data_IF_947327153337
#
_entry.id   IF_947327153337
#
_cell.length_a   1.000
_cell.length_b   1.000
_cell.length_c   1.000
_cell.angle_alpha   90.00
_cell.angle_beta   90.00
_cell.angle_gamma   90.00
#
_symmetry.space_group_name_H-M   'P 1'
#
loop_
_entity.id
_entity.type
_entity.pdbx_description
1 polymer ?
#
# COMPACT_ATOMS: atom_id res chain seq x y z
N UNK A 1 -8.02 75.23 36.95
CA UNK A 1 -7.77 74.75 35.36
C UNK A 1 -6.10 74.58 35.82
N UNK A 2 -5.54 73.25 35.68
CA UNK A 2 -5.72 72.02 35.65
C UNK A 2 -5.44 71.44 34.29
N UNK A 3 -4.40 70.69 34.13
CA UNK A 3 -3.63 69.74 33.63
C UNK A 3 -1.99 69.64 34.04
N UNK A 4 -1.83 68.62 34.68
CA UNK A 4 -0.61 67.85 34.85
C UNK A 4 -0.48 66.95 34.23
N UNK A 5 0.33 66.42 33.06
CA UNK A 5 0.60 65.34 32.21
C UNK A 5 1.17 64.26 33.16
N UNK A 6 0.43 63.49 33.01
CA UNK A 6 0.80 62.28 33.52
C UNK A 6 0.69 61.25 32.45
N UNK A 7 2.03 61.25 32.19
CA UNK A 7 2.94 60.25 31.54
C UNK A 7 2.50 58.78 32.27
N UNK A 8 1.47 58.52 31.52
CA UNK A 8 1.46 56.74 31.56
C UNK A 8 2.11 55.88 30.62
N UNK A 9 3.24 55.86 31.06
CA UNK A 9 4.18 54.66 30.44
C UNK A 9 3.16 53.27 30.75
N UNK A 10 2.36 52.62 29.53
CA UNK A 10 1.76 51.16 29.38
C UNK A 10 2.43 50.37 29.61
N UNK A 11 2.47 49.14 30.30
CA UNK A 11 3.46 48.54 30.68
C UNK A 11 3.56 47.80 29.30
N UNK A 12 5.10 47.47 29.10
CA UNK A 12 5.58 47.03 27.81
C UNK A 12 5.25 45.59 27.87
N UNK A 13 3.94 44.98 27.22
CA UNK A 13 3.85 43.06 27.01
C UNK A 13 4.83 42.84 27.23
N UNK A 14 5.15 41.83 27.87
CA UNK A 14 6.09 40.63 27.83
C UNK A 14 6.31 40.07 26.36
N UNK A 15 7.08 40.29 25.70
CA UNK A 15 7.16 38.77 24.49
C UNK A 15 6.30 38.19 24.55
N UNK A 16 5.28 37.82 23.97
CA UNK A 16 4.23 36.82 23.93
C UNK A 16 5.08 35.53 23.27
N UNK A 17 5.27 34.33 24.24
CA UNK A 17 6.16 33.19 24.14
C UNK A 17 5.94 32.53 23.48
N UNK A 18 6.03 32.43 21.82
CA UNK A 18 5.18 32.27 20.69
C UNK A 18 6.06 30.73 20.68
N UNK A 19 4.99 29.44 20.06
CA UNK A 19 5.58 28.51 19.44
C UNK A 19 6.85 27.91 19.17
N UNK A 20 7.97 29.21 18.64
CA UNK A 20 9.29 29.26 17.98
C UNK A 20 10.03 29.35 19.69
N UNK A 21 9.93 29.84 20.81
CA UNK A 21 10.76 29.17 21.89
C UNK A 21 10.21 28.28 22.46
N UNK A 22 9.57 27.20 21.96
CA UNK A 22 9.21 25.94 22.76
C UNK A 22 10.50 25.01 23.00
N UNK A 23 10.98 24.41 23.89
CA UNK A 23 11.98 23.26 24.25
C UNK A 23 11.68 22.87 22.83
N UNK A 24 12.80 21.96 22.37
CA UNK A 24 13.12 21.32 21.51
C UNK A 24 12.51 19.74 21.80
N UNK A 25 12.75 19.14 22.82
CA UNK A 25 12.47 18.30 23.44
C UNK A 25 10.51 17.85 23.86
N UNK A 26 10.34 19.26 24.07
CA UNK A 26 8.35 19.49 23.91
C UNK A 26 7.88 19.38 22.48
N UNK A 27 8.79 19.94 21.96
CA UNK A 27 8.40 20.16 20.42
C UNK A 27 8.61 18.58 20.07
N UNK A 28 9.69 17.69 20.19
CA UNK A 28 9.55 15.94 19.97
C UNK A 28 8.69 15.43 20.58
N UNK A 29 8.16 15.27 21.50
CA UNK A 29 6.90 14.69 22.18
C UNK A 29 5.76 15.32 21.64
N UNK A 30 5.97 16.27 20.79
CA UNK A 30 4.25 16.50 19.94
C UNK A 30 4.61 15.94 18.62
N UNK A 31 5.45 15.74 17.83
CA UNK A 31 5.73 15.02 16.97
C UNK A 31 6.01 13.35 17.03
N UNK A 32 6.27 12.86 17.70
CA UNK A 32 6.52 11.25 18.34
C UNK A 32 4.41 10.66 18.25
N UNK A 33 3.93 11.66 18.26
CA UNK A 33 2.30 11.02 18.56
C UNK A 33 1.98 11.67 17.06
N UNK A 34 2.47 11.88 16.06
CA UNK A 34 2.45 12.30 14.97
C UNK A 34 2.53 11.38 13.75
N UNK A 35 2.13 11.68 12.27
CA UNK A 35 2.49 11.06 11.40
C UNK A 35 3.31 11.61 10.72
N UNK A 36 4.06 10.77 9.73
CA UNK A 36 5.36 11.71 8.96
C UNK A 36 5.01 12.91 7.89
N UNK A 37 3.84 12.55 7.81
CA UNK A 37 2.69 14.09 6.80
C UNK A 37 3.04 15.18 7.72
N UNK A 38 2.28 15.16 8.90
CA UNK A 38 2.19 16.12 9.71
C UNK A 38 3.24 16.60 10.43
N UNK A 39 4.44 15.71 10.68
CA UNK A 39 5.67 15.98 11.49
C UNK A 39 6.51 17.08 9.81
N UNK A 40 6.46 16.64 8.89
CA UNK A 40 6.80 17.26 7.78
C UNK A 40 5.89 18.97 7.62
N UNK A 41 4.92 18.92 8.02
CA UNK A 41 4.08 20.03 7.74
C UNK A 41 4.38 20.89 9.07
N UNK A 42 4.60 20.39 10.68
CA UNK A 42 4.92 21.01 11.82
C UNK A 42 6.51 21.98 11.34
N UNK A 43 7.25 21.11 11.26
CA UNK A 43 8.75 21.30 11.07
C UNK A 43 8.95 22.71 9.95
N UNK A 44 8.11 23.12 9.25
CA UNK A 44 7.81 24.23 8.22
C UNK A 44 7.39 25.64 9.30
N UNK A 45 6.74 25.42 10.39
CA UNK A 45 5.61 26.42 11.12
C UNK A 45 7.07 27.16 12.03
N UNK A 46 8.30 26.56 12.41
CA UNK A 46 8.75 27.39 13.24
C UNK A 46 9.95 26.53 13.35
N UNK A 47 11.40 27.44 14.10
CA UNK A 47 12.53 26.47 14.46
C UNK A 47 12.23 25.28 15.07
N UNK A 48 11.56 25.68 16.57
CA UNK A 48 11.70 24.12 17.42
C UNK A 48 11.13 22.87 17.07
N UNK A 49 9.97 23.38 16.19
CA UNK A 49 9.64 21.41 15.45
C UNK A 49 10.78 21.55 14.21
N UNK A 50 11.23 22.30 13.48
CA UNK A 50 12.47 22.34 12.72
C UNK A 50 13.27 21.60 12.62
N UNK A 51 14.04 21.63 14.00
CA UNK A 51 15.15 21.12 15.07
C UNK A 51 14.58 19.60 15.26
N UNK A 52 13.14 19.35 16.41
CA UNK A 52 13.01 18.20 16.46
C UNK A 52 12.57 17.14 15.17
N UNK A 53 12.18 17.81 14.24
CA UNK A 53 11.97 16.90 13.50
C UNK A 53 12.89 16.41 12.31
N UNK A 54 14.28 16.88 13.04
CA UNK A 54 15.85 16.29 12.11
C UNK A 54 16.14 15.72 13.40
N UNK A 55 15.78 14.98 14.06
CA UNK A 55 16.62 14.44 15.12
C UNK A 55 16.21 13.06 14.95
N UNK A 56 17.01 11.83 15.24
CA UNK A 56 16.61 10.50 14.53
C UNK A 56 16.14 9.88 15.61
N UNK A 57 16.08 10.15 16.66
CA UNK A 57 14.92 9.12 17.32
C UNK A 57 13.05 9.24 17.40
N UNK A 58 13.16 10.84 16.60
CA UNK A 58 11.63 11.26 16.13
C UNK A 58 11.31 9.88 14.78
N UNK A 59 11.78 9.73 14.29
CA UNK A 59 11.66 8.78 12.84
C UNK A 59 12.10 7.26 13.32
N UNK A 60 12.94 7.31 14.01
CA UNK A 60 13.36 6.07 14.78
C UNK A 60 11.61 5.22 15.17
N UNK A 61 11.00 6.00 16.01
CA UNK A 61 9.84 6.05 16.58
C UNK A 61 8.80 5.75 15.69
N UNK A 62 9.17 6.22 13.95
CA UNK A 62 8.14 5.67 12.95
C UNK A 62 8.49 4.84 12.07
N UNK A 63 9.66 4.48 12.34
CA UNK A 63 10.19 3.28 11.25
C UNK A 63 9.57 1.77 11.92
N UNK A 64 9.38 0.82 11.42
CA UNK A 64 9.32 -0.55 11.98
C UNK A 64 10.15 -1.32 12.04
N UNK A 65 10.33 -1.97 13.01
CA UNK A 65 11.19 -2.72 13.98
C UNK A 65 12.18 -3.62 12.79
N UNK A 66 11.51 -4.13 11.75
CA UNK A 66 12.21 -4.78 10.12
C UNK A 66 13.01 -4.11 9.80
N UNK A 67 13.17 -2.52 9.83
CA UNK A 67 13.11 -1.42 8.70
C UNK A 67 14.26 -2.12 8.01
N UNK A 68 15.98 -2.57 8.92
CA UNK A 68 16.82 -2.91 8.38
C UNK A 68 16.79 -4.14 7.39
N UNK A 69 16.07 -5.14 7.64
CA UNK A 69 15.90 -5.60 6.14
C UNK A 69 14.71 -5.63 5.19
N UNK A 70 13.76 -4.48 5.75
CA UNK A 70 13.38 -3.72 3.87
C UNK A 70 14.48 -2.78 3.52
N UNK A 71 15.53 -2.33 4.02
CA UNK A 71 16.41 -1.57 3.92
C UNK A 71 17.65 -2.51 2.59
N UNK A 72 17.60 -4.03 2.90
CA UNK A 72 18.46 -4.99 2.53
C UNK A 72 17.55 -4.88 0.72
N UNK A 73 16.37 -4.68 0.26
CA UNK A 73 16.09 -4.73 -0.65
C UNK A 73 16.51 -3.49 -1.13
N UNK A 74 16.50 -1.78 -0.64
CA UNK A 74 16.86 -0.81 -1.54
C UNK A 74 18.10 -1.14 -1.88
N UNK A 75 18.74 -1.35 -1.06
CA UNK A 75 20.51 -1.85 -1.18
C UNK A 75 20.57 -2.78 -2.37
N UNK A 76 19.61 -3.79 -2.36
CA UNK A 76 20.15 -4.67 -3.64
C UNK A 76 19.97 -4.51 -4.98
N UNK A 77 18.40 -3.12 -4.84
CA UNK A 77 18.28 -2.88 -5.97
C UNK A 77 18.79 -2.52 -7.04
N UNK A 78 19.66 -1.73 -6.49
CA UNK A 78 21.05 -0.62 -7.00
C UNK A 78 22.06 -1.62 -7.15
N UNK A 79 22.18 -2.00 -8.50
CA UNK A 79 23.04 -2.35 -9.15
C UNK A 79 24.58 -1.52 -9.42
N UNK A 80 25.61 -2.17 -9.16
CA UNK A 80 26.97 -1.50 -8.55
C UNK A 80 27.12 -0.74 -7.64
N UNK A 81 27.70 -1.53 -6.43
CA UNK A 81 28.55 -1.16 -5.71
C UNK A 81 29.68 -0.48 -6.66
N UNK A 82 29.51 0.81 -6.96
CA UNK A 82 30.87 1.77 -6.91
C UNK A 82 31.60 1.73 -5.96
N UNK A 83 33.15 0.49 -6.17
CA UNK A 83 34.03 0.54 -5.46
C UNK A 83 34.72 1.76 -5.23
N UNK A 84 33.94 2.69 -3.95
CA UNK A 84 34.64 3.80 -3.47
C UNK A 84 34.12 3.74 -1.87
N UNK A 85 35.15 3.43 -1.51
CA UNK A 85 35.67 3.09 0.17
C UNK A 85 35.65 4.73 0.91
N UNK A 86 34.57 5.54 0.84
CA UNK A 86 34.34 6.65 1.36
C UNK A 86 33.07 5.56 2.65
N UNK A 87 33.89 6.13 3.97
CA UNK A 87 32.73 5.66 4.86
C UNK A 87 31.18 6.51 4.89
N UNK A 88 30.30 5.18 4.15
CA UNK A 88 29.15 5.74 3.68
C UNK A 88 28.45 6.05 5.42
N UNK A 89 28.02 7.67 5.74
CA UNK A 89 28.08 7.95 6.73
C UNK A 89 26.40 7.51 6.97
N UNK A 90 26.10 6.97 7.90
CA UNK A 90 24.74 6.70 8.15
C UNK A 90 23.94 6.99 7.51
N UNK A 91 22.66 6.60 7.01
CA UNK A 91 21.79 7.24 6.57
C UNK A 91 20.67 7.64 7.77
N UNK A 92 20.46 8.97 8.37
CA UNK A 92 19.40 9.53 8.92
C UNK A 92 18.68 8.68 8.73
N UNK A 93 17.86 8.81 9.86
CA UNK A 93 16.24 7.95 10.15
C UNK A 93 15.22 8.33 9.12
N UNK A 94 15.38 9.78 9.20
CA UNK A 94 14.46 10.68 7.76
C UNK A 94 14.47 10.19 6.77
N UNK A 95 15.72 9.60 6.49
CA UNK A 95 15.82 9.40 4.83
C UNK A 95 15.61 8.18 4.54
N UNK A 96 15.93 7.25 5.88
CA UNK A 96 15.24 5.93 5.52
C UNK A 96 14.25 6.10 5.62
N UNK A 97 13.15 6.34 6.49
CA UNK A 97 11.86 6.23 6.33
C UNK A 97 11.37 6.90 5.07
N UNK A 98 11.93 8.32 4.41
CA UNK A 98 11.64 8.30 3.06
C UNK A 98 11.68 7.91 1.67
N UNK A 99 12.80 6.49 2.12
CA UNK A 99 13.16 5.86 0.93
C UNK A 99 12.01 4.75 0.98
N UNK A 100 11.98 3.80 2.21
CA UNK A 100 10.94 2.98 2.78
C UNK A 100 9.37 3.84 1.79
N UNK A 101 9.19 4.88 2.39
CA UNK A 101 7.56 5.76 1.96
C UNK A 101 7.62 5.47 0.64
N UNK A 102 8.17 5.24 -0.40
CA UNK A 102 8.26 4.88 -1.79
C UNK A 102 8.56 3.50 -2.19
N UNK A 103 7.88 3.13 -3.15
CA UNK A 103 7.40 1.56 -3.81
C UNK A 103 8.64 1.18 -4.00
N UNK A 104 9.46 0.66 -3.44
CA UNK A 104 10.62 -0.22 -3.22
C UNK A 104 10.42 -1.57 -3.92
N UNK A 105 10.72 -2.07 -5.31
CA UNK A 105 10.35 -2.88 -6.31
C UNK A 105 11.23 -4.32 -5.85
N UNK A 106 10.76 -5.34 -6.12
CA UNK A 106 11.83 -6.49 -5.77
C UNK A 106 11.48 -7.47 -6.97
N UNK A 107 12.02 -8.63 -7.40
CA UNK A 107 11.40 -10.18 -8.09
C UNK A 107 11.29 -9.25 -8.98
N UNK A 108 11.85 -8.81 -10.21
CA UNK A 108 12.17 -8.36 -11.37
C UNK A 108 11.31 -7.30 -11.63
N UNK A 109 10.47 -6.60 -10.04
CA UNK A 109 9.42 -5.73 -10.54
C UNK A 109 8.06 -6.08 -10.45
N UNK A 110 8.14 -7.22 -9.97
CA UNK A 110 6.73 -7.90 -10.04
C UNK A 110 5.95 -7.95 -8.44
N UNK A 111 6.89 -7.40 -7.79
CA UNK A 111 6.42 -7.50 -6.42
C UNK A 111 6.95 -5.84 -6.16
N UNK A 112 6.37 -5.51 -5.33
CA UNK A 112 6.64 -3.70 -4.04
C UNK A 112 6.13 -3.79 -3.03
N UNK A 113 6.58 -3.19 -2.34
CA UNK A 113 6.38 -2.59 -0.50
C UNK A 113 6.41 -1.30 -0.52
N UNK A 114 6.25 -0.58 0.40
CA UNK A 114 5.87 0.43 0.84
C UNK A 114 5.32 0.64 2.32
N UNK A 115 6.25 1.97 2.88
CA UNK A 115 5.51 2.03 4.35
C UNK A 115 4.21 3.01 4.00
N UNK A 116 3.44 2.97 5.04
CA UNK A 116 2.09 3.79 4.54
C UNK A 116 2.60 5.17 5.13
N UNK A 117 2.78 5.98 4.73
CA UNK A 117 3.05 7.24 5.31
C UNK A 117 2.70 8.01 7.01
N UNK A 118 1.20 7.47 7.27
CA UNK A 118 1.47 8.24 8.50
C UNK A 118 1.41 7.51 9.72
N UNK A 119 1.37 6.03 9.41
CA UNK A 119 0.74 4.89 10.60
C UNK A 119 2.80 3.74 10.92
N UNK A 120 3.32 4.28 9.25
CA UNK A 120 4.73 3.88 9.03
C UNK A 120 4.36 2.03 9.05
N UNK A 121 3.43 1.68 8.87
CA UNK A 121 3.24 0.26 8.95
C UNK A 121 3.69 -0.01 7.03
N UNK A 122 3.92 -1.82 6.90
CA UNK A 122 4.11 -1.86 5.56
C UNK A 122 2.88 -2.22 4.76
N UNK A 123 3.01 -1.69 3.87
CA UNK A 123 1.79 -1.68 2.39
C UNK A 123 2.76 -2.93 1.83
N UNK A 124 1.84 -3.60 0.49
CA UNK A 124 2.86 -4.59 -0.36
C UNK A 124 1.84 -4.53 -1.83
N UNK A 125 2.49 -4.87 -2.53
CA UNK A 125 1.72 -5.47 -3.77
C UNK A 125 2.33 -6.49 -4.19
N UNK A 126 1.69 -7.19 -5.50
CA UNK A 126 1.61 -8.08 -6.31
C UNK A 126 0.83 -8.49 -7.61
N UNK A 127 1.97 -8.20 -8.66
CA UNK A 127 1.58 -8.14 -9.72
C UNK A 127 0.59 -9.67 -10.40
N UNK A 128 -0.38 -9.13 -11.73
CA UNK A 128 -1.05 -10.35 -11.76
C UNK A 128 0.36 -11.34 -12.49
N UNK A 129 1.46 -10.92 -13.23
CA UNK A 129 2.96 -11.80 -13.45
C UNK A 129 3.50 -12.64 -11.78
N UNK A 130 2.85 -12.26 -11.31
CA UNK A 130 3.61 -12.67 -9.94
C UNK A 130 2.82 -13.66 -9.17
N UNK A 131 1.54 -13.91 -9.63
CA UNK A 131 0.48 -14.64 -9.53
C UNK A 131 0.93 -16.12 -10.94
N UNK A 132 0.31 -17.65 -10.07
CA UNK A 132 -0.54 -18.84 -10.79
C UNK A 132 -1.68 -18.56 -11.26
N UNK A 133 -1.98 -18.52 -12.18
CA UNK A 133 -3.36 -18.46 -13.18
C UNK A 133 -3.39 -19.46 -13.88
N UNK A 134 -4.62 -20.08 -13.85
CA UNK A 134 -5.03 -21.18 -14.84
C UNK A 134 -4.84 -20.48 -16.07
N UNK A 135 -4.45 -21.27 -17.07
CA UNK A 135 -4.23 -21.01 -18.37
C UNK A 135 -4.16 -20.13 -18.92
N UNK A 136 -3.07 -19.66 -17.78
CA UNK A 136 -2.52 -18.09 -18.16
C UNK A 136 -1.92 -17.89 -19.20
N UNK A 137 -1.13 -18.82 -20.12
CA UNK A 137 0.29 -19.15 -21.40
C UNK A 137 -1.13 -18.62 -22.17
N UNK A 138 -2.16 -19.20 -22.50
CA UNK A 138 -3.12 -19.43 -23.13
C UNK A 138 -3.95 -18.65 -24.00
N UNK A 139 -3.49 -17.72 -24.77
CA UNK A 139 -4.13 -16.37 -25.55
C UNK A 139 -5.44 -16.72 -26.14
N UNK A 140 -6.08 -17.61 -25.39
CA UNK A 140 -7.37 -18.10 -25.91
C UNK A 140 -8.34 -17.51 -24.35
N UNK A 141 -7.89 -17.98 -23.66
CA UNK A 141 -8.30 -17.62 -22.46
C UNK A 141 -8.02 -16.44 -21.51
N UNK A 142 -6.65 -16.37 -22.07
CA UNK A 142 -5.73 -14.89 -21.32
C UNK A 142 -5.52 -13.70 -22.68
N UNK A 143 -5.42 -12.45 -21.73
CA UNK A 143 -4.24 -11.39 -22.74
C UNK A 143 -3.98 -10.79 -21.81
N UNK A 144 -2.78 -10.21 -21.81
CA UNK A 144 -1.80 -9.74 -20.88
C UNK A 144 -2.33 -7.92 -21.70
N UNK A 145 -2.44 -6.73 -20.87
CA UNK A 145 -2.31 -5.53 -21.50
C UNK A 145 -1.92 -4.71 -21.08
N UNK A 146 -1.26 -3.51 -21.48
CA UNK A 146 -0.38 -2.22 -21.09
C UNK A 146 -2.07 -1.57 -19.81
N UNK A 147 -1.48 -0.96 -18.95
CA UNK A 147 -2.93 -0.11 -18.66
C UNK A 147 -2.04 0.60 -17.14
N UNK A 148 -2.40 2.02 -17.12
CA UNK A 148 -1.85 3.04 -16.65
C UNK A 148 -2.54 3.07 -15.24
N UNK A 149 -3.29 2.78 -14.61
CA UNK A 149 -4.03 2.63 -13.59
C UNK A 149 -3.42 1.69 -12.74
N UNK A 150 -2.97 0.23 -13.17
CA UNK A 150 -1.68 -0.69 -12.51
C UNK A 150 -0.81 -0.08 -11.60
N UNK A 151 -0.12 -0.73 -11.19
CA UNK A 151 0.81 -0.21 -10.25
C UNK A 151 2.18 -0.77 -10.94
N UNK A 152 1.57 -1.99 -11.73
CA UNK A 152 2.69 -2.62 -12.70
C UNK A 152 2.62 -2.48 -14.24
N UNK A 153 1.49 -0.95 -14.32
CA UNK A 153 1.52 -0.99 -15.81
C UNK A 153 0.84 -2.60 -16.83
N UNK A 154 0.48 -3.17 -16.23
CA UNK A 154 0.25 -4.59 -16.73
C UNK A 154 -0.79 -4.98 -15.92
N UNK A 155 -2.14 -5.86 -16.65
CA UNK A 155 -2.70 -6.45 -16.03
C UNK A 155 -3.07 -7.91 -16.80
N UNK A 156 -3.75 -9.01 -16.52
CA UNK A 156 -4.24 -10.10 -16.86
C UNK A 156 -6.07 -9.83 -17.11
N UNK A 157 -6.30 -10.04 -18.71
CA UNK A 157 -7.86 -10.24 -18.95
C UNK A 157 -7.95 -11.45 -19.34
N UNK A 158 -9.26 -11.46 -18.58
CA UNK A 158 -9.96 -13.42 -19.20
C UNK A 158 -11.08 -13.03 -20.19
N UNK A 159 -10.29 -13.73 -21.38
CA UNK A 159 -11.55 -13.54 -22.34
C UNK A 159 -12.67 -14.66 -22.47
N UNK A 160 -12.53 -15.93 -21.40
CA UNK A 160 -12.97 -17.12 -21.85
C UNK A 160 -12.60 -17.74 -20.66
N UNK A 161 -13.03 -18.95 -19.60
CA UNK A 161 -12.48 -20.22 -19.04
C UNK A 161 -13.76 -21.28 -17.89
N UNK A 162 -13.58 -22.17 -18.37
CA UNK A 162 -14.45 -22.63 -17.19
C UNK A 162 -14.18 -23.20 -16.09
N UNK A 163 -12.50 -23.89 -15.64
CA UNK A 163 -12.20 -23.64 -14.21
C UNK A 163 -11.60 -22.58 -14.17
N UNK A 164 -12.04 -21.45 -13.24
CA UNK A 164 -11.04 -20.14 -12.84
C UNK A 164 -10.75 -20.47 -11.84
N UNK A 165 -9.01 -19.79 -11.44
CA UNK A 165 -7.98 -20.39 -10.38
C UNK A 165 -7.05 -19.25 -10.24
N UNK A 166 -7.09 -18.30 -9.21
CA UNK A 166 -5.54 -17.71 -8.96
C UNK A 166 -5.33 -17.99 -7.79
N UNK A 167 -4.21 -18.16 -7.58
CA UNK A 167 -2.95 -18.75 -6.40
C UNK A 167 -1.80 -17.66 -6.41
N UNK A 168 -1.64 -17.34 -5.11
CA UNK A 168 -0.08 -16.74 -4.83
C UNK A 168 0.40 -17.23 -3.76
N UNK A 169 1.32 -16.23 -3.38
CA UNK A 169 2.00 -16.61 -2.04
C UNK A 169 3.31 -15.61 -1.96
N UNK A 170 2.90 -15.42 -0.64
CA UNK A 170 4.34 -13.78 0.23
C UNK A 170 5.13 -14.65 0.90
N UNK A 171 6.29 -14.97 0.90
CA UNK A 171 7.54 -15.04 2.29
C UNK A 171 7.93 -13.89 2.59
N UNK A 172 7.69 -13.25 3.13
CA UNK A 172 7.98 -12.42 4.01
C UNK A 172 7.42 -11.77 5.70
N UNK A 173 9.33 -10.86 5.84
CA UNK A 173 8.91 -10.75 7.38
C UNK A 173 8.03 -9.44 7.74
N UNK A 174 6.96 -9.41 7.66
CA UNK A 174 5.91 -8.19 8.12
C UNK A 174 6.47 -7.82 9.43
N UNK A 175 6.44 -6.41 9.47
CA UNK A 175 6.00 -6.05 11.10
C UNK A 175 5.22 -6.57 11.72
N UNK A 176 5.17 -6.56 12.76
CA UNK A 176 3.50 -6.55 14.04
C UNK A 176 2.46 -5.86 13.80
N UNK A 177 1.42 -6.68 13.63
CA UNK A 177 0.22 -6.13 13.11
C UNK A 177 -1.05 -6.62 12.67
N UNK A 178 -2.01 -6.67 12.40
CA UNK A 178 -2.63 -6.68 11.45
C UNK A 178 -3.10 -6.16 10.00
N UNK A 179 -3.03 -7.35 9.21
CA UNK A 179 -3.04 -7.08 7.68
C UNK A 179 -4.49 -7.41 7.19
N UNK A 180 -4.45 -7.35 6.21
CA UNK A 180 -5.41 -7.57 5.33
C UNK A 180 -5.44 -7.69 3.71
N UNK A 181 -5.82 -8.86 2.87
CA UNK A 181 -5.44 -9.32 1.76
C UNK A 181 -6.77 -8.66 0.71
N UNK A 182 -6.15 -8.45 -0.37
CA UNK A 182 -7.05 -8.03 -1.20
C UNK A 182 -7.02 -8.09 -2.56
N UNK A 183 -7.74 -8.67 -3.87
CA UNK A 183 -7.31 -8.96 -4.91
C UNK A 183 -8.13 -7.33 -5.80
N UNK A 184 -7.16 -6.88 -6.50
CA UNK A 184 -7.93 -5.56 -6.91
C UNK A 184 -8.11 -6.17 -8.59
N UNK A 185 -9.38 -6.27 -8.86
CA UNK A 185 -10.14 -6.50 -9.83
C UNK A 185 -10.53 -5.63 -10.70
N UNK A 186 -10.97 -6.15 -11.87
CA UNK A 186 -11.93 -5.10 -12.68
C UNK A 186 -13.03 -5.73 -13.47
N UNK A 187 -14.21 -5.83 -13.59
CA UNK A 187 -15.19 -6.13 -14.70
C UNK A 187 -15.47 -5.31 -15.83
N UNK A 188 -14.96 -6.19 -16.64
CA UNK A 188 -15.04 -5.48 -18.16
C UNK A 188 -13.96 -5.08 -18.59
N UNK A 189 -13.36 -5.13 -20.23
CA UNK A 189 -12.13 -4.27 -20.61
C UNK A 189 -12.31 -2.54 -19.87
N UNK A 190 -10.98 -2.48 -19.30
CA UNK A 190 -10.41 -1.61 -18.92
C UNK A 190 -10.17 -0.48 -19.98
N UNK A 191 -10.83 0.42 -20.09
CA UNK A 191 -10.65 1.69 -21.36
C UNK A 191 -8.99 1.79 -21.84
N UNK A 192 -8.76 1.31 -22.69
CA UNK A 192 -6.64 1.44 -22.93
C UNK A 192 -6.95 3.32 -23.93
N UNK A 193 -6.97 4.07 -23.04
CA UNK A 193 -6.75 5.36 -23.51
C UNK A 193 -7.61 6.61 -22.91
N UNK A 194 -6.49 7.37 -22.26
CA UNK A 194 -7.05 9.02 -21.80
C UNK A 194 -5.70 9.59 -22.51
N UNK A 195 -4.88 8.75 -23.67
CA UNK A 195 -4.29 9.47 -24.27
C UNK A 195 -4.62 9.47 -25.60
N UNK A 196 -5.47 10.16 -26.10
CA UNK A 196 -5.94 10.61 -27.51
C UNK A 196 -6.58 12.19 -27.20
N UNK A 197 -6.59 12.77 -27.50
CA UNK A 197 -7.20 14.30 -27.50
C UNK A 197 -8.42 14.37 -28.77
N UNK A 198 -8.95 13.49 -28.57
CA UNK A 198 -10.11 13.40 -29.58
C UNK A 198 -11.43 12.59 -29.01
N UNK A 199 -12.14 13.96 -28.83
CA UNK A 199 -13.73 13.41 -28.36
C UNK A 199 -14.48 13.12 -29.78
N UNK A 200 -14.34 11.97 -29.37
CA UNK A 200 -15.79 11.00 -30.27
C UNK A 200 -16.15 10.48 -28.97
N UNK A 201 -17.67 10.88 -29.17
CA UNK A 201 -18.63 9.68 -29.17
C UNK A 201 -19.01 8.71 -29.65
N UNK A 202 -18.57 7.46 -29.28
CA UNK A 202 -18.48 6.49 -29.23
C UNK A 202 -18.52 5.43 -28.70
N UNK A 203 -19.62 4.91 -27.89
CA UNK A 203 -20.25 4.03 -27.15
C UNK A 203 -19.44 3.37 -25.99
N UNK A 204 -20.06 3.94 -24.55
CA UNK A 204 -19.83 3.07 -23.56
C UNK A 204 -20.31 1.81 -23.27
N UNK A 205 -21.49 1.35 -24.74
CA UNK A 205 -22.42 0.25 -25.09
C UNK A 205 -21.46 -0.92 -25.02
N UNK A 206 -20.08 -1.11 -25.18
CA UNK A 206 -19.49 -2.62 -25.02
C UNK A 206 -18.56 -2.42 -23.88
N UNK A 207 -19.14 -1.72 -22.26
CA UNK A 207 -18.16 -1.72 -21.09
C UNK A 207 -18.74 -3.25 -20.75
N UNK A 208 -19.98 -3.88 -21.12
CA UNK A 208 -20.45 -5.27 -20.70
C UNK A 208 -20.02 -6.19 -21.58
N UNK A 209 -19.34 -5.86 -23.21
CA UNK A 209 -19.28 -6.57 -23.93
C UNK A 209 -18.03 -7.89 -23.43
N UNK A 210 -18.38 -8.67 -23.12
CA UNK A 210 -17.63 -9.99 -22.85
C UNK A 210 -17.44 -10.38 -21.38
N UNK A 211 -18.52 -9.89 -20.10
CA UNK A 211 -18.62 -10.25 -19.03
C UNK A 211 -19.52 -11.17 -19.00
N UNK A 212 -19.75 -12.25 -18.12
CA UNK A 212 -20.52 -13.57 -18.40
C UNK A 212 -20.00 -14.00 -17.30
N UNK A 213 -21.08 -14.96 -16.51
CA UNK A 213 -20.68 -16.32 -15.44
C UNK A 213 -20.56 -15.81 -14.20
N UNK A 214 -20.01 -15.06 -13.85
CA UNK A 214 -19.68 -14.47 -13.06
C UNK A 214 -20.51 -14.45 -11.96
N UNK A 215 -22.31 -14.18 -11.95
CA UNK A 215 -23.10 -14.05 -10.96
C UNK A 215 -24.06 -15.44 -10.74
N UNK A 216 -23.59 -16.85 -11.52
CA UNK A 216 -24.04 -18.11 -11.50
C UNK A 216 -23.55 -18.72 -10.18
N UNK A 217 -21.99 -18.33 -9.66
CA UNK A 217 -22.07 -18.83 -8.35
C UNK A 217 -20.67 -17.96 -7.62
N UNK A 218 -20.64 -17.66 -6.55
CA UNK A 218 -19.97 -17.16 -6.01
C UNK A 218 -18.48 -17.09 -5.77
N UNK A 219 -17.39 -16.43 -6.34
CA UNK A 219 -16.03 -16.70 -5.89
C UNK A 219 -15.57 -17.05 -4.67
N UNK A 220 -15.20 -17.65 -4.58
CA UNK A 220 -13.99 -18.16 -3.45
C UNK A 220 -13.06 -17.69 -3.21
N UNK A 221 -12.65 -16.63 -2.26
CA UNK A 221 -11.18 -16.11 -1.59
C UNK A 221 -11.01 -16.90 -0.30
N UNK A 222 -9.30 -17.39 -0.61
CA UNK A 222 -9.18 -18.44 0.83
C UNK A 222 -7.54 -17.72 0.98
N UNK A 223 -7.12 -17.63 2.27
CA UNK A 223 -5.92 -17.19 2.83
C UNK A 223 -5.64 -18.09 3.81
N UNK A 224 -4.23 -18.11 4.06
CA UNK A 224 -3.91 -19.23 5.01
C UNK A 224 -2.47 -18.73 5.41
N UNK A 225 -2.19 -19.14 6.41
CA UNK A 225 -0.47 -18.27 6.71
C UNK A 225 -0.07 -19.89 7.80
N UNK A 226 1.62 -19.50 7.67
CA UNK A 226 2.47 -20.67 8.40
C UNK A 226 2.56 -21.09 9.67
N UNK A 227 1.35 -19.95 10.09
CA UNK A 227 1.26 -19.90 12.14
C UNK A 227 -0.07 -20.52 12.24
N UNK A 228 -0.77 -21.31 11.06
CA UNK A 228 -2.25 -21.73 11.32
C UNK A 228 -3.49 -20.98 11.14
N UNK A 229 -3.04 -19.67 10.86
CA UNK A 229 -4.53 -18.56 10.43
C UNK A 229 -4.95 -18.85 8.86
N UNK A 230 -6.47 -19.11 9.28
CA UNK A 230 -6.64 -19.31 7.96
C UNK A 230 -8.09 -18.62 7.68
N UNK A 231 -8.59 -18.24 6.59
CA UNK A 231 -9.44 -16.90 6.18
C UNK A 231 -10.26 -17.90 4.96
N UNK A 232 -11.85 -17.81 4.50
CA UNK A 232 -12.45 -18.22 3.72
C UNK A 232 -13.52 -17.05 3.32
N UNK A 233 -13.68 -16.43 2.39
CA UNK A 233 -14.85 -15.41 2.31
C UNK A 233 -15.16 -16.01 0.71
N UNK A 234 -16.49 -16.32 0.42
CA UNK A 234 -17.52 -16.20 -0.97
C UNK A 234 -18.45 -14.90 -1.18
N UNK A 235 -18.25 -14.47 -2.20
CA UNK A 235 -18.71 -13.17 -2.82
C UNK A 235 -18.99 -13.35 -4.34
N UNK A 236 -20.10 -12.97 -5.08
CA UNK A 236 -19.98 -13.22 -6.66
C UNK A 236 -19.43 -11.43 -6.94
N UNK A 237 -18.79 -11.63 -8.31
CA UNK A 237 -18.64 -10.74 -9.01
C UNK A 237 -19.90 -9.82 -9.87
N UNK A 238 -20.69 -9.50 -9.25
CA UNK A 238 -21.52 -8.34 -9.77
C UNK A 238 -21.84 -7.10 -9.68
N UNK A 239 -20.19 -6.57 -8.97
CA UNK A 239 -20.38 -5.17 -9.13
C UNK A 239 -20.12 -4.38 -9.94
N UNK A 240 -20.65 -3.33 -10.38
CA UNK A 240 -20.55 -2.03 -11.34
C UNK A 240 -19.29 -2.59 -12.11
N UNK A 241 -19.95 -2.90 -13.61
CA UNK A 241 -18.40 -2.77 -14.64
C UNK A 241 -17.93 -1.62 -14.86
N UNK A 242 -16.92 -1.45 -15.42
CA UNK A 242 -15.87 -0.70 -15.81
C UNK A 242 -15.27 0.43 -14.38
N UNK A 243 -15.39 -0.51 -13.57
CA UNK A 243 -14.39 0.32 -12.07
C UNK A 243 -13.41 -0.70 -11.16
N UNK A 244 -12.34 -0.21 -11.29
CA UNK A 244 -11.47 -1.05 -10.50
C UNK A 244 -11.88 -1.09 -8.79
N UNK A 245 -11.91 -2.16 -8.24
CA UNK A 245 -12.35 -2.69 -6.81
C UNK A 245 -11.60 -3.60 -6.27
N UNK A 246 -11.46 -3.55 -4.96
CA UNK A 246 -10.58 -4.11 -4.34
C UNK A 246 -11.45 -5.26 -3.72
N UNK A 247 -11.68 -6.83 -3.57
CA UNK A 247 -12.15 -7.61 -3.28
C UNK A 247 -11.19 -8.75 -1.81
N UNK A 248 -11.73 -8.48 -1.08
CA UNK A 248 -11.02 -8.59 0.43
C UNK A 248 -11.24 -10.45 0.39
N UNK A 249 -10.21 -10.86 0.23
CA UNK A 249 -9.52 -12.52 0.58
C UNK A 249 -9.75 -12.57 2.36
N UNK A 250 -9.32 -11.58 3.11
CA UNK A 250 -9.09 -12.26 4.21
C UNK A 250 -7.96 -11.56 4.91
N UNK A 251 -8.15 -11.52 6.53
CA UNK A 251 -7.12 -10.64 7.25
C UNK A 251 -6.08 -11.40 8.03
N UNK A 252 -5.33 -11.32 8.79
CA UNK A 252 -4.19 -11.72 9.04
C UNK A 252 -3.64 -11.13 10.25
N UNK A 253 -3.16 -11.61 10.96
CA UNK A 253 -1.75 -11.43 12.33
C UNK A 253 -0.46 -11.37 12.35
N UNK A 254 0.04 -10.61 12.35
CA UNK A 254 1.82 -10.71 12.66
C UNK A 254 2.02 -10.73 13.90
N UNK A 255 1.80 -11.50 15.03
CA UNK A 255 2.38 -11.27 16.26
C UNK A 255 4.00 -10.81 16.26
N UNK A 256 4.23 -9.88 17.28
CA UNK A 256 5.58 -9.17 17.57
C UNK A 256 6.41 -10.26 18.18
N UNK A 257 7.58 -10.35 17.56
CA UNK A 257 8.49 -11.29 17.71
C UNK A 257 9.23 -11.16 19.28
N UNK A 258 8.68 -12.26 20.09
CA UNK A 258 8.64 -12.81 21.62
C UNK A 258 10.03 -13.45 21.96
N UNK A 259 11.29 -12.92 20.77
CA UNK A 259 12.36 -13.80 20.85
C UNK A 259 13.43 -12.50 21.02
N UNK A 260 14.57 -12.62 22.14
CA UNK A 260 15.65 -11.91 22.14
C UNK A 260 16.67 -11.75 20.67
N UNK A 261 16.51 -12.42 19.69
CA UNK A 261 17.20 -12.97 18.89
C UNK A 261 16.74 -12.11 17.52
N UNK A 262 16.06 -11.14 17.63
CA UNK A 262 16.06 -10.17 16.64
C UNK A 262 16.02 -10.32 15.08
N UNK A 263 15.53 -11.55 15.42
CA UNK A 263 15.21 -11.88 12.98
C UNK A 263 14.22 -12.54 13.19
N UNK A 264 12.68 -11.77 12.98
CA UNK A 264 11.46 -12.31 13.05
C UNK A 264 11.42 -13.16 11.90
N UNK A 265 10.30 -14.13 12.13
CA UNK A 265 10.78 -15.41 11.41
C UNK A 265 9.90 -14.90 10.29
N UNK A 266 9.96 -15.26 8.70
CA UNK A 266 9.04 -14.92 7.87
C UNK A 266 7.78 -15.50 7.78
N UNK A 267 6.31 -14.67 7.55
CA UNK A 267 5.45 -15.58 7.79
C UNK A 267 5.15 -15.34 6.27
N UNK A 268 4.97 -16.98 5.65
CA UNK A 268 4.27 -17.34 4.84
C UNK A 268 2.92 -17.40 4.24
N UNK A 269 1.98 -16.51 4.01
CA UNK A 269 1.15 -16.52 3.53
C UNK A 269 0.69 -16.93 1.76
N UNK A 270 -0.10 -17.72 2.21
CA UNK A 270 -0.75 -18.50 0.62
C UNK A 270 -2.40 -18.10 0.50
N UNK A 271 -2.71 -17.54 -0.85
CA UNK A 271 -4.38 -17.16 -1.35
C UNK A 271 -4.31 -17.52 -2.30
N UNK A 272 -5.57 -17.52 -2.69
CA UNK A 272 -6.14 -18.08 -3.53
C UNK A 272 -8.04 -17.52 -3.76
N UNK A 273 -8.28 -17.28 -5.27
CA UNK A 273 -9.18 -16.92 -6.13
C UNK A 273 -9.61 -17.58 -6.94
N UNK A 274 -10.96 -18.62 -6.68
CA UNK A 274 -11.18 -19.49 -7.29
C UNK A 274 -12.71 -19.98 -7.57
N UNK A 275 -13.24 -19.81 -8.45
CA UNK A 275 -14.40 -20.62 -9.17
C UNK A 275 -14.57 -22.07 -10.05
N UNK A 276 -14.40 -23.02 -9.48
CA UNK A 276 -13.88 -23.96 -10.02
C UNK A 276 -15.37 -24.40 -10.35
N UNK A 277 -15.79 -24.35 -11.08
CA UNK A 277 -17.42 -24.97 -11.73
C UNK A 277 -17.32 -25.37 -13.44
N UNK A 278 -17.38 -26.23 -14.11
CA UNK A 278 -17.63 -26.77 -15.32
C UNK A 278 -19.05 -26.33 -16.26
N UNK A 279 -19.84 -25.61 -15.22
CA UNK A 279 -20.99 -25.92 -15.81
C UNK A 279 -21.38 -24.39 -16.71
N UNK A 280 -20.53 -23.70 -16.29
CA UNK A 280 -20.89 -22.41 -17.10
C UNK A 280 -19.24 -21.77 -17.37
N UNK A 281 -19.12 -20.87 -18.79
CA UNK A 281 -18.17 -20.24 -18.95
C UNK A 281 -18.48 -19.19 -18.09
N UNK A 282 -16.81 -18.21 -17.89
CA UNK A 282 -16.90 -16.97 -16.94
C UNK A 282 -15.87 -15.94 -18.17
N UNK A 283 -15.69 -14.62 -17.73
CA UNK A 283 -15.41 -13.65 -19.07
C UNK A 283 -15.02 -12.77 -18.40
N UNK A 284 -14.30 -11.49 -18.85
CA UNK A 284 -14.13 -10.58 -18.72
C UNK A 284 -14.00 -9.94 -17.80
N UNK A 285 -12.96 -10.29 -17.06
CA UNK A 285 -12.27 -10.68 -15.55
C UNK A 285 -11.00 -9.54 -16.09
N UNK A 286 -10.90 -8.65 -15.33
CA UNK A 286 -8.93 -7.92 -15.31
C UNK A 286 -8.96 -8.55 -13.96
N UNK A 287 -7.55 -9.17 -13.90
CA UNK A 287 -7.17 -9.60 -12.31
C UNK A 287 -5.34 -8.27 -12.57
N UNK A 288 -5.30 -7.32 -11.86
CA UNK A 288 -4.49 -6.28 -12.24
C UNK A 288 -3.18 -6.82 -10.72
N UNK A 289 -3.64 -6.59 -9.43
CA UNK A 289 -3.06 -7.14 -8.52
C UNK A 289 -3.47 -7.73 -7.45
N UNK A 290 -2.61 -8.73 -6.38
CA UNK A 290 -2.96 -8.70 -4.92
C UNK A 290 -2.01 -7.39 -3.99
N UNK A 291 -2.92 -6.88 -3.16
CA UNK A 291 -2.57 -6.16 -2.45
C UNK A 291 -2.89 -6.24 -0.77
N UNK A 292 -1.75 -6.20 0.09
CA UNK A 292 -1.78 -6.31 1.15
C UNK A 292 -1.76 -4.80 2.24
N UNK A 293 -2.82 -4.54 3.10
CA UNK A 293 -2.71 -3.28 3.64
C UNK A 293 -2.80 -3.39 5.08
N UNK A 294 -2.22 -2.32 5.93
CA UNK A 294 -2.80 -2.48 7.22
C UNK A 294 -4.12 -2.12 7.26
N UNK A 295 -4.95 -3.29 8.13
CA UNK A 295 -6.37 -3.37 8.63
C UNK A 295 -6.51 -2.10 8.80
N UNK A 296 -8.20 -1.52 8.13
CA UNK A 296 -8.39 0.15 8.42
C UNK A 296 -7.81 0.64 7.36
N UNK A 297 -6.73 0.69 6.83
CA UNK A 297 -6.52 1.37 5.47
C UNK A 297 -7.32 1.40 4.43
N UNK A 298 -7.97 2.91 3.80
CA UNK A 298 -9.25 2.46 3.05
C UNK A 298 -7.88 3.77 1.98
N UNK A 299 -8.13 3.34 1.02
CA UNK A 299 -7.46 4.12 -0.68
C UNK A 299 -7.86 3.95 -1.58
N UNK A 300 -8.52 2.85 -2.09
CA UNK A 300 -10.37 2.47 -3.12
C UNK A 300 -11.01 1.85 -2.64
N UNK A 301 -12.14 2.15 -3.61
CA UNK A 301 -13.62 1.35 -3.21
C UNK A 301 -13.01 -0.33 -2.65
N UNK A 302 -13.40 -0.13 -1.34
CA UNK A 302 -13.36 -1.49 -0.74
C UNK A 302 -14.76 -2.40 -0.76
N UNK A 303 -14.78 -3.54 -1.35
CA UNK A 303 -16.35 -4.05 -1.41
C UNK A 303 -15.72 -5.16 -0.15
N UNK A 304 -16.73 -4.79 1.05
CA UNK A 304 -16.99 -6.02 1.83
C UNK A 304 -18.30 -6.85 1.82
N UNK A 305 -17.94 -8.08 2.46
CA UNK A 305 -18.36 -8.88 2.82
C UNK A 305 -19.74 -8.45 3.30
N UNK A 306 -20.92 -8.82 2.26
CA UNK A 306 -22.25 -8.93 2.80
C UNK A 306 -22.57 -9.71 4.15
N UNK A 307 -22.49 -9.38 5.20
CA UNK A 307 -23.10 -10.26 6.66
C UNK A 307 -24.88 -10.62 6.36
#
# INVERSE_FOLDING_TARGET
MGAGASDLAAPAEAPGSGLGDMPELCAAEVLLRLGAPDICRLARLNRAFRSAAAADFVWEAKLPENYGYLMGFVRGSGGEDVEGGGKRSALGKKEVYARLAKAVRFDDGKREFWLEKSTGMVCMALSSKSLVITGIDDRRYWVHMPNTESRFQSVAYLQQIWWFEVVGEIDFRFPAGTYSLYFRLHLGKPSSSRHAGRRGCGSEKNAGSGIHGWDRKPVRFQLSTSDGQNAVSQRYLDDEPGSWALYHAGDFVVAPDTEEHGHGRPVRVKFSMAQIDCTHTKGGLCVDSVLVYPRGFRTERVVDAQT
#
